data_IF_221126242154
#
_entry.id   IF_221126242154
#
_cell.length_a   1.000
_cell.length_b   1.000
_cell.length_c   1.000
_cell.angle_alpha   90.00
_cell.angle_beta   90.00
_cell.angle_gamma   90.00
#
_symmetry.space_group_name_H-M   'P 1'
#
loop_
_entity.id
_entity.type
_entity.pdbx_description
1 polymer ?
#
# COMPACT_ATOMS: atom_id res chain seq x y z
N UNK A 1 3.16 14.28 -7.57
CA UNK A 1 3.68 14.55 -6.15
C UNK A 1 4.27 13.55 -5.59
N UNK A 2 3.24 12.60 -5.24
CA UNK A 2 3.49 11.31 -4.35
C UNK A 2 4.05 10.36 -4.95
N UNK A 3 3.83 10.17 -6.23
CA UNK A 3 4.49 8.84 -6.99
C UNK A 3 6.16 9.00 -7.47
N UNK A 4 6.13 10.57 -7.69
CA UNK A 4 7.06 10.88 -8.21
C UNK A 4 7.95 10.83 -7.00
N UNK A 5 8.26 11.34 -5.76
CA UNK A 5 8.62 11.12 -4.13
C UNK A 5 8.68 9.79 -4.19
N UNK A 6 7.77 8.65 -4.30
CA UNK A 6 7.64 7.52 -4.16
C UNK A 6 8.98 7.15 -5.35
N UNK A 7 9.06 7.64 -5.84
CA UNK A 7 10.23 6.68 -7.62
C UNK A 7 11.59 7.32 -6.78
N UNK A 8 11.88 8.74 -6.30
CA UNK A 8 13.00 8.65 -5.48
C UNK A 8 13.72 7.61 -4.40
N UNK A 9 12.58 7.51 -3.94
CA UNK A 9 13.06 5.97 -2.70
C UNK A 9 13.99 5.20 -3.24
N UNK A 10 14.71 4.75 -2.24
CA UNK A 10 15.49 3.38 -2.70
C UNK A 10 14.64 1.98 -2.50
N UNK A 11 13.35 2.45 -2.31
CA UNK A 11 12.45 1.11 -2.61
C UNK A 11 12.75 0.65 -4.16
N UNK A 12 13.08 1.62 -5.14
CA UNK A 12 13.10 1.58 -6.74
C UNK A 12 14.18 0.60 -6.99
N UNK A 13 15.26 0.29 -6.18
CA UNK A 13 16.73 -0.33 -6.49
C UNK A 13 16.33 -1.87 -6.31
N UNK A 14 14.54 -2.33 -5.67
CA UNK A 14 14.17 -3.84 -5.66
C UNK A 14 13.72 -3.87 -7.14
N UNK A 15 14.15 -5.01 -7.93
CA UNK A 15 13.87 -5.17 -8.72
C UNK A 15 12.50 -5.64 -9.40
N UNK A 16 11.49 -6.07 -8.74
CA UNK A 16 9.68 -5.70 -8.52
C UNK A 16 9.04 -4.98 -8.48
N UNK A 17 10.08 -4.05 -7.75
CA UNK A 17 9.07 -2.86 -7.17
C UNK A 17 8.32 -2.33 -7.60
N UNK A 18 8.54 -1.62 -9.14
CA UNK A 18 8.01 -1.13 -10.11
C UNK A 18 6.21 -1.88 -10.92
N UNK A 19 6.41 -2.73 -10.88
CA UNK A 19 5.57 -4.11 -11.48
C UNK A 19 4.96 -3.71 -10.15
N UNK A 20 5.41 -4.02 -9.09
CA UNK A 20 4.40 -4.34 -7.69
C UNK A 20 3.42 -3.05 -7.66
N UNK A 21 3.84 -2.05 -7.98
CA UNK A 21 3.38 -0.61 -7.62
C UNK A 21 2.73 -0.25 -9.18
N UNK A 22 2.78 -0.73 -10.19
CA UNK A 22 1.86 -0.67 -11.10
C UNK A 22 0.80 -1.58 -11.14
N UNK A 23 1.25 -3.25 -10.66
CA UNK A 23 -0.45 -3.83 -10.44
C UNK A 23 -0.98 -3.27 -9.51
N UNK A 24 -0.76 -2.66 -8.48
CA UNK A 24 -1.11 -2.15 -7.39
C UNK A 24 -2.06 -0.92 -8.12
N UNK A 25 -1.64 -0.16 -8.56
CA UNK A 25 -2.15 1.14 -9.94
C UNK A 25 -3.36 0.66 -10.22
N UNK A 26 -3.38 -0.44 -11.07
CA UNK A 26 -4.00 -0.68 -12.21
C UNK A 26 -5.55 -1.56 -10.83
N UNK A 27 -4.90 -2.00 -9.90
CA UNK A 27 -6.16 -2.29 -8.80
C UNK A 27 -7.09 -1.01 -8.07
N UNK A 28 -6.45 0.27 -8.12
CA UNK A 28 -7.04 1.20 -7.83
C UNK A 28 -7.68 1.94 -8.70
N UNK A 29 -7.33 1.77 -9.95
CA UNK A 29 -8.04 2.45 -11.12
C UNK A 29 -9.62 1.71 -11.13
N UNK A 30 -9.67 0.35 -10.62
CA UNK A 30 -10.85 -0.47 -11.04
C UNK A 30 -11.47 -0.65 -9.46
N UNK A 31 -11.18 -0.19 -8.22
CA UNK A 31 -11.70 0.17 -7.01
C UNK A 31 -12.12 1.81 -6.50
N UNK A 32 -13.30 2.43 -6.48
CA UNK A 32 -13.02 3.63 -5.99
C UNK A 32 -12.78 3.52 -4.83
N UNK A 33 -13.61 2.93 -3.90
CA UNK A 33 -13.04 3.21 -2.25
C UNK A 33 -12.02 3.04 -1.98
N UNK A 34 -11.50 1.87 -2.59
CA UNK A 34 -9.60 1.59 -2.40
C UNK A 34 -9.09 2.76 -2.38
N UNK A 35 -9.24 3.37 -4.22
CA UNK A 35 -8.44 4.51 -4.27
C UNK A 35 -8.59 5.67 -3.60
N UNK A 36 -9.92 5.84 -3.10
CA UNK A 36 -10.04 7.22 -2.05
C UNK A 36 -9.56 6.91 -0.81
N UNK A 37 -9.35 5.68 -0.18
CA UNK A 37 -8.41 5.77 0.93
C UNK A 37 -6.75 5.91 0.88
N UNK A 38 -6.41 5.66 -0.56
CA UNK A 38 -5.21 5.72 -0.84
C UNK A 38 -5.00 6.99 -1.14
N UNK A 39 -5.64 8.13 -1.40
CA UNK A 39 -5.63 9.12 -1.81
C UNK A 39 -5.78 10.28 -0.56
N UNK A 40 -6.65 10.10 0.73
CA UNK A 40 -6.11 10.02 1.93
C UNK A 40 -4.73 10.07 2.43
N UNK A 41 -4.59 9.06 2.18
CA UNK A 41 -2.72 8.51 2.57
C UNK A 41 -1.86 9.59 2.30
N UNK A 42 -2.20 9.36 0.73
CA UNK A 42 -0.80 10.08 0.31
C UNK A 42 -1.41 11.89 0.51
N UNK A 43 -2.30 12.43 1.05
CA UNK A 43 -2.26 13.69 1.45
C UNK A 43 -1.48 13.68 2.19
N UNK A 44 -2.16 13.11 3.43
CA UNK A 44 -1.47 13.05 4.57
C UNK A 44 0.09 13.15 4.62
N UNK A 45 0.74 12.21 3.86
CA UNK A 45 1.87 12.06 3.92
C UNK A 45 3.06 13.31 3.15
N UNK A 46 2.39 13.91 2.39
CA UNK A 46 2.77 15.39 1.30
C UNK A 46 2.31 16.39 2.32
N UNK A 47 1.81 16.44 3.46
CA UNK A 47 1.73 17.93 4.75
C UNK A 47 2.72 17.53 5.51
N UNK A 48 3.11 16.26 5.78
CA UNK A 48 4.54 16.70 6.79
C UNK A 48 5.47 16.34 6.14
N UNK A 49 6.35 17.21 6.43
CA UNK A 49 7.60 17.76 6.02
C UNK A 49 9.17 17.33 6.31
N UNK A 50 9.00 15.75 6.93
CA UNK A 50 9.44 14.86 6.97
C UNK A 50 9.15 13.33 5.97
N UNK A 51 10.44 13.26 4.73
CA UNK A 51 9.84 12.11 3.90
C UNK A 51 9.51 10.55 4.01
N UNK A 52 8.21 10.64 4.82
CA UNK A 52 7.32 9.43 4.93
C UNK A 52 6.77 9.15 4.04
N UNK A 53 6.85 9.25 2.26
CA UNK A 53 6.75 8.49 1.74
C UNK A 53 6.72 6.90 1.09
N UNK A 54 7.60 6.63 2.14
CA UNK A 54 7.89 4.90 2.35
C UNK A 54 7.01 4.46 3.35
N UNK A 55 7.47 5.21 4.15
CA UNK A 55 5.55 4.45 5.39
C UNK A 55 4.14 5.10 4.97
N UNK A 56 3.94 6.01 4.10
CA UNK A 56 2.54 6.17 3.51
C UNK A 56 2.57 5.01 2.62
N UNK A 57 3.41 5.00 1.95
CA UNK A 57 3.26 4.01 1.04
C UNK A 57 3.25 2.52 1.37
N UNK A 58 3.40 2.10 2.68
CA UNK A 58 3.49 1.05 3.40
C UNK A 58 2.01 0.78 4.30
N UNK A 59 1.74 2.03 4.64
CA UNK A 59 0.09 2.28 4.93
C UNK A 59 -0.57 1.61 3.77
N UNK A 60 -0.59 2.49 2.70
CA UNK A 60 -1.04 2.02 1.76
C UNK A 60 -1.77 0.27 1.42
N UNK A 61 -0.32 -0.59 1.43
CA UNK A 61 -0.48 -1.75 1.39
C UNK A 61 -0.99 -2.40 2.03
N UNK A 62 -1.36 -2.02 3.56
CA UNK A 62 -2.01 -2.07 4.51
C UNK A 62 -3.39 -2.00 4.56
N UNK A 63 -3.44 -1.11 4.08
CA UNK A 63 -5.34 -0.16 3.84
C UNK A 63 -5.93 -1.04 2.35
N UNK A 64 -5.29 -1.77 1.93
CA UNK A 64 -5.15 -2.26 0.73
C UNK A 64 -5.55 -4.13 0.99
N UNK A 65 -4.90 -4.71 2.21
CA UNK A 65 -4.84 -6.02 2.40
C UNK A 65 -6.07 -5.67 3.52
N UNK A 66 -6.47 -4.84 4.34
CA UNK A 66 -7.50 -4.81 5.48
C UNK A 66 -9.25 -4.83 4.43
N UNK A 67 -9.16 -3.85 3.41
CA UNK A 67 -9.64 -3.32 2.23
C UNK A 67 -10.28 -5.51 1.65
N UNK A 68 -9.13 -5.46 1.32
CA UNK A 68 -8.85 -7.31 0.88
C UNK A 68 -9.90 -8.10 1.54
N UNK A 69 -9.39 -8.38 2.89
CA UNK A 69 -10.12 -8.91 4.25
C UNK A 69 -11.81 -8.41 4.80
N UNK A 70 -11.88 -7.47 4.41
CA UNK A 70 -13.45 -6.87 4.75
C UNK A 70 -14.04 -7.35 3.56
N UNK A 71 -13.80 -7.58 1.88
CA UNK A 71 -14.89 -7.93 1.21
C UNK A 71 -14.82 -9.67 1.02
N UNK A 72 -13.91 -10.38 1.59
CA UNK A 72 -14.04 -11.55 1.92
C UNK A 72 -13.17 -12.34 0.91
N UNK A 73 -11.47 -11.56 0.83
CA UNK A 73 -10.82 -11.96 -0.89
C UNK A 73 -10.21 -13.46 0.79
N UNK A 74 -10.08 -13.76 2.03
CA UNK A 74 -9.77 -14.37 2.58
C UNK A 74 -10.83 -15.69 3.15
N UNK A 75 -11.74 -15.08 3.26
CA UNK A 75 -12.72 -16.38 3.49
C UNK A 75 -12.51 -18.03 3.53
N UNK A 76 -11.82 -18.14 2.70
CA UNK A 76 -11.37 -19.44 2.29
C UNK A 76 -10.32 -19.54 2.60
N UNK A 77 -8.75 -18.54 3.17
CA UNK A 77 -7.75 -18.83 2.79
C UNK A 77 -7.23 -17.86 3.87
N UNK A 78 -8.06 -18.42 5.42
CA UNK A 78 -7.53 -17.44 6.54
C UNK A 78 -6.26 -17.77 7.11
N UNK A 79 -5.18 -18.37 6.44
CA UNK A 79 -3.81 -18.75 7.22
C UNK A 79 -3.21 -17.95 5.65
N UNK A 80 -3.17 -17.48 4.89
CA UNK A 80 -3.00 -16.18 3.57
C UNK A 80 -3.31 -15.06 4.70
N UNK A 81 -4.36 -14.45 5.22
CA UNK A 81 -4.30 -13.60 6.11
C UNK A 81 -3.93 -13.18 6.82
N UNK A 82 -3.78 -14.38 7.77
CA UNK A 82 -2.28 -14.75 9.08
C UNK A 82 -0.84 -14.43 8.42
N UNK A 83 -0.91 -14.60 7.38
CA UNK A 83 0.85 -14.27 7.24
C UNK A 83 0.71 -13.10 6.70
N UNK A 84 -0.15 -12.59 6.32
CA UNK A 84 0.33 -11.05 5.59
C UNK A 84 -0.21 -10.33 6.72
N UNK A 85 -1.16 -10.19 7.91
CA UNK A 85 -0.88 -9.76 8.86
C UNK A 85 0.60 -9.69 9.83
N UNK A 86 1.12 -10.65 9.27
CA UNK A 86 2.43 -11.04 10.18
C UNK A 86 3.76 -10.15 9.40
N UNK A 87 3.42 -10.08 8.48
CA UNK A 87 4.38 -9.28 7.36
C UNK A 87 4.34 -7.81 7.44
N UNK A 88 2.91 -7.16 7.43
CA UNK A 88 2.27 -5.76 7.46
C UNK A 88 2.86 -5.13 8.90
N UNK A 89 2.84 -6.24 10.47
CA UNK A 89 3.21 -5.82 11.05
C UNK A 89 4.68 -5.32 10.96
N UNK A 90 5.40 -6.65 10.17
CA UNK A 90 6.89 -6.34 10.51
C UNK A 90 7.20 -5.12 9.46
N UNK A 91 6.27 -3.85 8.96
CA UNK A 91 6.42 -2.85 8.48
C UNK A 91 6.32 -1.72 9.20
N UNK A 92 6.04 -1.91 10.81
CA UNK A 92 5.98 -1.19 11.31
C UNK A 92 6.61 -0.96 12.51
N UNK A 93 7.95 -1.59 12.17
CA UNK A 93 8.90 -1.30 12.81
C UNK A 93 9.92 -0.55 12.36
#
# INVERSE_FOLDING_TARGET
MFLDRLSDTQNTRHPDFKEQVSAWLMRLAEDSALRETAFIIAMGATISCEDRVTLAYHQMQEATLVHDAERGAFDSHLAELIMAGRESFGWSK
#
